data_IF_081710955973
#
_entry.id   IF_081710955973
#
_cell.length_a   1.000
_cell.length_b   1.000
_cell.length_c   1.000
_cell.angle_alpha   90.00
_cell.angle_beta   90.00
_cell.angle_gamma   90.00
#
_symmetry.space_group_name_H-M   'P 1'
#
loop_
_entity.id
_entity.type
_entity.pdbx_description
1 polymer ?
#
# COMPACT_ATOMS: atom_id res chain seq x y z
N UNK A 1 6.36 -0.94 12.63
CA UNK A 1 5.87 -2.10 11.62
C UNK A 1 6.52 -2.44 10.37
N UNK A 2 7.49 -2.10 9.85
CA UNK A 2 8.02 -2.38 8.84
C UNK A 2 9.60 -3.12 8.68
N UNK A 3 9.60 -2.59 10.26
CA UNK A 3 11.56 -3.28 11.07
C UNK A 3 11.25 -4.76 11.28
N UNK A 4 10.13 -5.72 11.30
CA UNK A 4 9.96 -6.79 11.86
C UNK A 4 10.20 -7.91 10.44
N UNK A 5 10.09 -7.65 8.96
CA UNK A 5 9.61 -8.23 8.33
C UNK A 5 11.25 -7.98 7.42
N UNK A 6 11.97 -7.40 7.53
CA UNK A 6 13.27 -7.31 6.38
C UNK A 6 14.50 -7.78 7.48
N UNK A 7 14.47 -8.53 8.69
CA UNK A 7 15.54 -8.39 9.93
C UNK A 7 16.16 -10.09 9.59
N UNK A 8 15.74 -10.61 9.02
CA UNK A 8 16.49 -12.04 8.40
C UNK A 8 15.80 -12.77 7.40
N UNK A 9 15.81 -12.24 6.10
CA UNK A 9 15.17 -12.81 5.10
C UNK A 9 16.07 -14.13 4.65
N UNK A 10 15.10 -15.55 4.87
CA UNK A 10 15.79 -16.88 4.23
C UNK A 10 15.42 -16.91 2.91
N UNK A 11 16.13 -17.62 2.33
CA UNK A 11 16.34 -18.46 0.77
C UNK A 11 15.25 -18.92 0.62
N UNK A 12 14.90 -19.83 1.91
CA UNK A 12 13.49 -21.00 1.97
C UNK A 12 12.57 -19.56 2.28
N UNK A 13 11.64 -18.79 1.25
CA UNK A 13 10.67 -18.16 1.77
C UNK A 13 9.41 -19.25 3.29
N UNK A 14 8.88 -18.36 4.30
CA UNK A 14 8.22 -18.50 5.04
C UNK A 14 6.68 -17.91 4.60
N UNK A 15 5.96 -18.15 5.03
CA UNK A 15 4.23 -17.82 4.43
C UNK A 15 4.28 -16.72 4.33
N UNK A 16 4.65 -15.46 5.31
CA UNK A 16 4.19 -13.97 5.44
C UNK A 16 5.31 -13.43 4.23
N UNK A 17 6.80 -14.32 4.16
CA UNK A 17 7.65 -13.52 2.89
C UNK A 17 7.48 -13.92 1.53
N UNK A 18 6.29 -14.84 1.03
CA UNK A 18 6.15 -15.28 -0.06
C UNK A 18 4.86 -14.27 -0.29
N UNK A 19 4.07 -13.80 0.25
CA UNK A 19 3.34 -12.51 -0.04
C UNK A 19 3.79 -11.46 0.07
N UNK A 20 4.65 -10.74 0.49
CA UNK A 20 5.56 -9.98 0.32
C UNK A 20 5.87 -9.97 -0.58
N UNK A 21 7.00 -10.58 -1.10
CA UNK A 21 7.73 -11.13 -2.20
C UNK A 21 6.91 -11.27 -3.16
N UNK A 22 5.69 -11.50 -3.58
CA UNK A 22 4.35 -11.64 -4.72
C UNK A 22 4.26 -10.02 -4.84
N UNK A 23 3.59 -9.12 -4.07
CA UNK A 23 3.23 -7.92 -4.00
C UNK A 23 4.48 -7.06 -4.56
N UNK A 24 5.83 -7.37 -4.07
CA UNK A 24 6.83 -7.00 -4.39
C UNK A 24 7.27 -7.08 -6.31
N UNK A 25 7.36 -8.43 -6.42
CA UNK A 25 7.24 -8.80 -7.85
C UNK A 25 6.16 -8.21 -8.77
N UNK A 26 5.14 -7.97 -8.67
CA UNK A 26 4.18 -7.54 -8.97
C UNK A 26 4.13 -5.88 -9.60
N UNK A 27 4.63 -5.19 -8.41
CA UNK A 27 4.98 -3.73 -8.46
C UNK A 27 6.27 -3.47 -9.28
N UNK A 28 7.24 -4.71 -9.43
CA UNK A 28 7.98 -4.38 -10.30
C UNK A 28 7.77 -4.78 -11.88
N UNK A 29 7.07 -5.29 -12.23
CA UNK A 29 6.33 -5.82 -13.06
C UNK A 29 5.90 -4.82 -14.12
N UNK A 30 4.76 -4.07 -13.04
CA UNK A 30 4.24 -3.28 -13.18
C UNK A 30 5.34 -2.33 -13.93
N UNK A 31 5.78 -1.81 -13.17
CA UNK A 31 6.98 -0.33 -12.90
C UNK A 31 7.51 -0.92 -14.57
N UNK A 32 8.08 -1.94 -14.71
CA UNK A 32 8.67 -2.12 -15.86
C UNK A 32 8.19 -2.10 -16.94
N UNK A 33 6.40 -2.72 -17.47
CA UNK A 33 5.78 -2.85 -18.07
C UNK A 33 5.40 -1.60 -18.45
N UNK A 34 5.61 -0.51 -17.70
CA UNK A 34 5.06 1.37 -17.76
C UNK A 34 6.41 2.24 -17.45
N UNK A 35 7.38 1.73 -17.30
CA UNK A 35 8.43 2.64 -17.76
C UNK A 35 9.32 2.17 -18.67
N UNK A 36 9.53 1.08 -18.29
CA UNK A 36 10.72 0.41 -19.35
C UNK A 36 11.96 0.21 -18.18
N UNK A 37 13.14 0.35 -18.97
CA UNK A 37 14.31 -0.25 -18.52
C UNK A 37 14.95 0.71 -17.15
N UNK A 38 14.22 1.83 -16.87
CA UNK A 38 14.76 2.73 -16.24
C UNK A 38 13.76 2.52 -15.11
N UNK A 39 13.41 1.89 -14.80
CA UNK A 39 11.94 1.33 -13.95
C UNK A 39 12.60 1.10 -12.44
N UNK A 40 13.77 0.73 -12.33
CA UNK A 40 14.45 0.65 -10.87
C UNK A 40 14.03 1.23 -9.82
N UNK A 41 14.79 2.75 -10.12
CA UNK A 41 14.73 3.84 -8.76
C UNK A 41 13.06 4.15 -8.69
N UNK A 42 12.10 3.64 -9.41
CA UNK A 42 10.85 4.10 -9.25
C UNK A 42 9.90 3.12 -8.67
N UNK A 43 10.54 1.98 -8.61
CA UNK A 43 9.52 1.07 -7.84
C UNK A 43 9.48 0.77 -6.67
N UNK A 44 10.52 1.27 -5.56
CA UNK A 44 9.82 1.98 -3.96
C UNK A 44 8.74 2.76 -3.85
N UNK A 45 8.79 4.27 -5.02
CA UNK A 45 7.60 5.25 -5.20
C UNK A 45 6.04 4.56 -5.76
N UNK A 46 5.87 3.55 -6.24
CA UNK A 46 4.79 3.04 -7.52
C UNK A 46 4.50 2.18 -6.02
N UNK A 47 5.59 1.71 -5.30
CA UNK A 47 4.71 0.23 -4.06
C UNK A 47 4.39 0.74 -3.27
N UNK A 48 4.86 1.83 -2.49
CA UNK A 48 4.65 2.64 -1.99
C UNK A 48 3.00 3.03 -1.54
N UNK A 49 3.33 3.88 -3.29
CA UNK A 49 1.37 4.02 -3.66
C UNK A 49 0.61 3.22 -3.35
N UNK A 50 0.69 1.98 -4.13
CA UNK A 50 0.02 1.41 -4.12
C UNK A 50 -0.33 0.40 -2.88
N UNK A 51 0.54 0.09 -2.62
CA UNK A 51 0.18 -0.56 -0.94
C UNK A 51 -0.49 0.44 0.10
N UNK A 52 -0.20 1.93 -0.04
CA UNK A 52 -0.73 2.82 0.68
C UNK A 52 -2.52 3.27 0.34
N UNK A 53 -2.77 2.99 -1.30
CA UNK A 53 -4.08 3.29 -1.97
C UNK A 53 -4.97 1.69 -1.41
N UNK A 54 -4.13 0.62 -1.71
CA UNK A 54 -4.77 -0.75 -1.78
C UNK A 54 -5.14 -0.85 0.00
N UNK A 55 -4.34 -0.71 0.67
CA UNK A 55 -5.04 -1.12 2.24
C UNK A 55 -5.76 0.21 2.95
N UNK A 56 -5.68 1.37 2.41
CA UNK A 56 -6.62 2.64 2.74
C UNK A 56 -7.80 1.68 2.18
N UNK A 57 -8.27 1.40 1.02
CA UNK A 57 -9.53 0.98 0.27
C UNK A 57 -9.62 0.03 0.93
N UNK A 58 -9.04 -1.32 1.32
CA UNK A 58 -9.63 -2.49 1.74
C UNK A 58 -9.81 -1.92 3.60
N UNK A 59 -9.49 -0.79 3.82
CA UNK A 59 -9.57 -0.91 5.36
C UNK A 59 -10.77 -0.02 5.56
N UNK A 60 -11.23 0.74 4.39
CA UNK A 60 -12.33 1.47 4.23
C UNK A 60 -13.63 0.36 4.27
N UNK A 61 -13.30 -0.63 3.44
CA UNK A 61 -14.76 -1.64 3.19
C UNK A 61 -14.54 -2.67 4.01
N UNK A 62 -13.56 -3.18 4.59
CA UNK A 62 -13.31 -4.62 5.87
C UNK A 62 -14.05 -4.23 7.25
N UNK A 63 -13.40 -3.17 7.44
CA UNK A 63 -13.10 -2.43 8.98
C UNK A 63 -14.42 -1.89 9.00
N UNK A 64 -15.44 -2.22 10.04
CA UNK A 64 -16.98 -1.36 10.60
C UNK A 64 -17.21 -0.23 11.14
N UNK A 65 -16.44 0.51 10.32
CA UNK A 65 -15.77 1.65 11.51
C UNK A 65 -17.31 2.68 11.35
N UNK A 66 -18.67 2.38 11.26
CA UNK A 66 -19.85 2.88 11.56
C UNK A 66 -19.72 2.42 12.94
N UNK A 67 -19.72 1.40 13.18
CA UNK A 67 -19.78 0.71 14.77
C UNK A 67 -19.09 1.86 15.86
N UNK A 68 -18.21 2.86 15.56
CA UNK A 68 -17.45 3.24 16.31
C UNK A 68 -18.51 4.84 15.51
N UNK A 69 -18.90 5.33 16.70
CA UNK A 69 -19.27 7.03 16.66
C UNK A 69 -18.39 7.74 17.30
N UNK A 70 -17.93 8.73 16.87
CA UNK A 70 -17.26 9.86 17.38
C UNK A 70 -18.49 11.01 17.48
N UNK A 71 -18.23 11.71 18.99
CA UNK A 71 -19.22 12.88 19.22
C UNK A 71 -19.32 13.79 17.74
N UNK A 72 -17.96 13.47 17.39
CA UNK A 72 -18.15 14.80 16.05
C UNK A 72 -17.31 13.86 15.06
N UNK A 73 -18.05 13.71 13.83
CA UNK A 73 -17.31 13.27 12.85
C UNK A 73 -17.95 11.93 12.43
N UNK A 74 -17.70 11.44 11.26
CA UNK A 74 -17.78 9.36 11.12
C UNK A 74 -16.44 9.30 10.57
N UNK A 75 -15.72 8.05 11.38
CA UNK A 75 -15.06 7.68 10.97
C UNK A 75 -14.99 6.96 9.58
N UNK A 76 -13.99 7.29 8.30
CA UNK A 76 -14.54 6.81 7.60
C UNK A 76 -13.09 6.74 7.35
N UNK A 77 -12.68 5.66 5.42
CA UNK A 77 -11.34 5.23 5.06
C UNK A 77 -10.50 6.58 5.05
N UNK A 78 -9.44 6.41 4.69
CA UNK A 78 -8.79 8.00 4.64
C UNK A 78 -8.63 9.07 3.09
N UNK A 79 -9.33 7.60 2.27
CA UNK A 79 -9.59 8.15 1.01
C UNK A 79 -11.09 8.74 0.69
N UNK A 80 -11.88 9.27 2.05
CA UNK A 80 -13.04 9.85 2.33
C UNK A 80 -12.72 11.49 1.99
N UNK A 81 -11.74 11.74 2.65
CA UNK A 81 -11.41 13.53 2.63
C UNK A 81 -10.72 13.68 1.05
N UNK A 82 -11.39 14.45 0.15
CA UNK A 82 -10.90 15.11 -1.29
C UNK A 82 -9.78 15.46 -0.96
N UNK A 83 -8.87 16.26 0.41
CA UNK A 83 -7.91 16.93 0.66
C UNK A 83 -6.78 15.56 0.54
N UNK A 84 -6.89 14.23 0.81
CA UNK A 84 -6.15 13.76 0.72
C UNK A 84 -6.06 12.97 -0.76
N UNK A 85 -6.70 12.85 -1.74
CA UNK A 85 -7.20 12.54 -2.80
C UNK A 85 -6.79 13.55 -4.06
N UNK A 86 -6.46 14.77 -3.60
CA UNK A 86 -5.95 16.24 -4.00
C UNK A 86 -4.51 15.88 -3.83
N UNK A 87 -4.24 15.76 -2.84
CA UNK A 87 -2.62 15.73 -2.55
C UNK A 87 -1.98 14.70 -2.67
N UNK A 88 -2.11 13.24 -2.93
CA UNK A 88 -1.89 12.25 -3.81
C UNK A 88 -1.49 12.61 -5.07
N UNK A 89 -2.74 13.35 -5.68
CA UNK A 89 -2.51 13.67 -7.38
C UNK A 89 -2.06 14.79 -7.66
N UNK A 90 -1.28 15.96 -6.86
CA UNK A 90 -0.21 17.20 -7.07
C UNK A 90 0.92 16.38 -6.84
N UNK A 91 1.03 15.42 -6.24
CA UNK A 91 2.59 14.93 -6.30
C UNK A 91 3.21 14.42 -7.26
#
# INVERSE_FOLDING_TARGET
SVLIAVRNPQTIPTDGQNFFEYILEFIRDLSKTQIGEEYGPWVPFIGTMFLFIFVSNWSGALLPWKIIELPHGELAAPTNDINTTVALALL
#
